data_IF_826954349919
#
_entry.id   IF_826954349919
#
_cell.length_a   1.000
_cell.length_b   1.000
_cell.length_c   1.000
_cell.angle_alpha   90.00
_cell.angle_beta   90.00
_cell.angle_gamma   90.00
#
_symmetry.space_group_name_H-M   'P 1'
#
loop_
_entity.id
_entity.type
_entity.pdbx_description
1 polymer ?
#
# COMPACT_ATOMS: atom_id res chain seq x y z
N UNK A 1 3.98 -14.58 7.93
CA UNK A 1 3.44 -14.73 7.69
C UNK A 1 2.27 -13.78 9.19
N UNK A 2 2.11 -12.73 8.97
CA UNK A 2 1.52 -11.73 9.91
C UNK A 2 0.11 -12.27 10.24
N UNK A 3 -0.36 -12.88 11.20
CA UNK A 3 -1.59 -13.18 11.69
C UNK A 3 -2.31 -12.37 12.66
N UNK A 4 -3.01 -11.02 12.66
CA UNK A 4 -3.36 -9.88 13.76
C UNK A 4 -5.21 -10.69 13.70
N UNK A 5 -4.97 -11.61 14.71
CA UNK A 5 -6.29 -11.91 15.63
C UNK A 5 -7.22 -10.57 16.11
N UNK A 6 -8.63 -10.22 15.77
CA UNK A 6 -9.32 -9.00 15.88
C UNK A 6 -10.35 -9.59 16.65
N UNK A 7 -10.57 -9.50 17.85
CA UNK A 7 -11.71 -9.46 18.18
C UNK A 7 -12.26 -8.96 18.55
N UNK A 8 -13.96 -9.07 18.11
CA UNK A 8 -15.52 -7.90 18.62
C UNK A 8 -16.51 -8.80 18.36
N UNK A 9 -17.13 -7.90 18.02
CA UNK A 9 -19.38 -8.02 17.89
C UNK A 9 -19.52 -9.09 17.03
N UNK A 10 -18.62 -9.99 16.73
CA UNK A 10 -19.01 -10.93 15.78
C UNK A 10 -20.02 -11.76 15.68
N UNK A 11 -20.65 -11.95 16.84
CA UNK A 11 -21.96 -12.64 16.77
C UNK A 11 -23.33 -11.80 16.08
N UNK A 12 -23.36 -10.20 16.17
CA UNK A 12 -24.52 -9.40 15.68
C UNK A 12 -23.70 -9.13 14.58
N UNK A 13 -22.89 -8.98 13.97
CA UNK A 13 -22.61 -8.98 12.12
C UNK A 13 -22.84 -10.14 11.83
N UNK A 14 -22.25 -11.53 12.34
CA UNK A 14 -22.52 -12.71 11.78
C UNK A 14 -24.44 -13.18 11.54
N UNK A 15 -25.06 -13.05 12.67
CA UNK A 15 -26.68 -13.09 12.55
C UNK A 15 -27.42 -11.90 11.45
N UNK A 16 -26.70 -10.55 11.22
CA UNK A 16 -26.81 -9.81 9.88
C UNK A 16 -26.36 -10.27 8.59
N UNK A 17 -25.45 -10.83 8.61
CA UNK A 17 -25.13 -11.73 7.44
C UNK A 17 -25.93 -12.90 7.05
N UNK A 18 -26.26 -13.71 8.34
CA UNK A 18 -27.53 -14.57 7.91
C UNK A 18 -28.61 -14.35 7.36
N UNK A 19 -29.00 -13.47 7.97
CA UNK A 19 -30.73 -12.48 8.22
C UNK A 19 -30.35 -11.91 6.95
N UNK A 20 -29.85 -11.18 6.54
CA UNK A 20 -29.59 -9.62 5.50
C UNK A 20 -27.89 -9.74 4.64
N UNK A 21 -27.93 -10.69 4.05
CA UNK A 21 -26.30 -11.25 3.34
C UNK A 21 -25.89 -9.94 2.51
N UNK A 22 -27.34 -9.62 1.43
CA UNK A 22 -27.39 -8.47 0.26
C UNK A 22 -26.57 -7.35 1.46
N UNK A 23 -27.78 -6.85 2.39
CA UNK A 23 -27.49 -5.40 2.71
C UNK A 23 -25.80 -5.73 3.53
N UNK A 24 -25.63 -6.42 4.41
CA UNK A 24 -24.04 -6.32 5.18
C UNK A 24 -23.24 -6.07 3.66
N UNK A 25 -23.10 -6.62 2.87
CA UNK A 25 -22.55 -7.03 1.72
C UNK A 25 -22.05 -5.50 1.25
N UNK A 26 -22.94 -4.59 0.86
CA UNK A 26 -23.40 -3.75 0.27
C UNK A 26 -23.15 -2.22 0.78
N UNK A 27 -23.02 -2.44 2.33
CA UNK A 27 -22.49 -1.04 3.21
C UNK A 27 -21.14 -1.53 4.10
N UNK A 28 -20.83 -2.94 3.51
CA UNK A 28 -19.39 -3.62 4.06
C UNK A 28 -18.38 -2.93 2.54
N UNK A 29 -19.14 -3.42 1.33
CA UNK A 29 -18.28 -2.80 0.26
C UNK A 29 -18.10 -1.40 0.21
N UNK A 30 -18.63 -0.46 0.44
CA UNK A 30 -18.84 1.14 1.18
C UNK A 30 -17.99 1.63 1.96
N UNK A 31 -17.74 0.82 2.90
CA UNK A 31 -17.30 0.87 4.58
C UNK A 31 -15.68 0.56 3.93
N UNK A 32 -15.15 -0.61 3.12
CA UNK A 32 -14.30 -1.18 2.69
C UNK A 32 -13.70 -0.16 1.50
N UNK A 33 -14.42 0.58 0.61
CA UNK A 33 -13.91 1.68 -0.02
C UNK A 33 -13.49 2.41 0.57
N UNK A 34 -14.14 3.33 1.53
CA UNK A 34 -13.52 4.47 1.89
C UNK A 34 -12.28 4.16 2.71
N UNK A 35 -12.47 3.03 3.34
CA UNK A 35 -10.90 2.79 4.16
C UNK A 35 -9.42 2.28 3.23
N UNK A 36 -9.73 1.15 2.00
CA UNK A 36 -8.76 1.33 0.36
C UNK A 36 -8.35 2.78 0.29
N UNK A 37 -9.46 3.66 -0.21
CA UNK A 37 -8.90 4.91 -0.66
C UNK A 37 -8.22 5.64 0.34
N UNK A 38 -8.31 5.57 1.47
CA UNK A 38 -7.54 6.59 2.25
C UNK A 38 -6.07 5.81 2.59
N UNK A 39 -6.43 4.53 2.59
CA UNK A 39 -5.30 3.67 2.67
C UNK A 39 -4.17 4.02 1.31
N UNK A 40 -4.91 3.69 0.47
CA UNK A 40 -4.00 4.09 -1.00
C UNK A 40 -3.43 5.37 -0.88
N UNK A 41 -4.08 6.47 -0.81
CA UNK A 41 -4.07 7.72 -0.41
C UNK A 41 -2.78 7.98 0.34
N UNK A 42 -2.61 7.17 1.96
CA UNK A 42 -1.59 6.99 2.64
C UNK A 42 -0.50 6.59 2.03
N UNK A 43 -0.32 5.20 1.48
CA UNK A 43 0.98 5.49 1.28
C UNK A 43 1.50 6.22 -0.27
N UNK A 44 0.91 6.43 -1.07
CA UNK A 44 0.84 7.08 -2.33
C UNK A 44 1.73 8.54 -1.93
N UNK A 45 1.30 9.39 -0.63
CA UNK A 45 2.23 9.69 0.17
C UNK A 45 3.30 10.05 0.98
N UNK A 46 3.42 8.87 1.03
CA UNK A 46 4.30 8.11 1.61
C UNK A 46 5.81 7.36 0.70
N UNK A 47 5.42 7.29 -0.01
CA UNK A 47 6.27 6.53 -1.51
C UNK A 47 7.15 7.59 -1.82
N UNK A 48 8.46 7.05 -2.03
CA UNK A 48 9.60 7.65 -2.23
C UNK A 48 9.62 8.04 -4.00
N UNK A 49 9.51 9.14 -4.54
CA UNK A 49 9.31 9.42 -5.68
C UNK A 49 10.63 9.83 -6.84
N UNK A 50 10.54 8.41 -7.44
CA UNK A 50 11.59 8.10 -8.65
C UNK A 50 11.41 9.36 -9.52
N UNK A 51 12.32 8.62 -10.87
CA UNK A 51 12.50 9.41 -11.99
C UNK A 51 11.19 9.41 -12.98
N UNK A 52 10.24 8.82 -12.74
CA UNK A 52 8.81 8.95 -13.23
C UNK A 52 7.67 9.94 -12.12
N UNK A 53 8.22 10.51 -11.12
CA UNK A 53 7.58 11.38 -10.80
C UNK A 53 6.30 10.39 -10.18
N UNK A 54 4.77 11.05 -10.76
CA UNK A 54 3.77 10.62 -10.30
C UNK A 54 3.14 8.99 -11.53
N UNK A 55 3.82 8.81 -12.46
CA UNK A 55 4.10 7.50 -13.28
C UNK A 55 5.17 6.24 -12.58
N UNK A 56 5.98 6.78 -11.56
CA UNK A 56 6.67 6.31 -11.39
C UNK A 56 6.00 5.29 -9.74
N UNK A 57 6.52 4.70 -9.06
CA UNK A 57 6.00 3.90 -7.97
C UNK A 57 4.90 3.95 -7.08
N UNK A 58 4.58 5.35 -7.13
CA UNK A 58 3.67 5.87 -6.36
C UNK A 58 2.28 6.30 -7.29
N UNK A 59 2.50 5.87 -8.58
CA UNK A 59 1.00 5.98 -9.49
C UNK A 59 1.01 4.87 -9.68
N UNK A 60 1.97 3.47 -9.42
CA UNK A 60 1.37 1.95 -9.51
C UNK A 60 0.68 1.55 -8.03
N UNK A 61 0.44 2.38 -7.22
CA UNK A 61 -0.27 1.99 -6.02
C UNK A 61 -1.75 2.35 -6.30
N UNK A 62 -2.53 1.32 -6.09
CA UNK A 62 -3.74 1.09 -6.53
C UNK A 62 -4.43 0.17 -5.33
N UNK A 63 -5.92 0.69 -5.02
CA UNK A 63 -6.47 0.02 -4.15
C UNK A 63 -8.21 -0.80 -4.76
N UNK A 64 -7.98 -1.97 -3.87
CA UNK A 64 -9.38 -2.30 -4.86
C UNK A 64 -10.27 -2.98 -3.75
N UNK A 65 -11.51 -2.82 -3.75
CA UNK A 65 -12.45 -4.01 -3.47
C UNK A 65 -12.38 -5.29 -4.05
N UNK A 66 -12.30 -6.21 -3.22
CA UNK A 66 -12.81 -7.66 -3.91
C UNK A 66 -14.12 -8.21 -2.76
N UNK A 67 -14.82 -8.60 -3.21
CA UNK A 67 -15.62 -9.17 -3.28
C UNK A 67 -16.27 -10.56 -3.98
N UNK A 68 -17.05 -11.44 -3.74
CA UNK A 68 -17.48 -12.83 -3.88
C UNK A 68 -18.76 -12.99 -2.83
N UNK A 69 -19.17 -11.88 -1.85
CA UNK A 69 -19.73 -12.21 -1.14
C UNK A 69 -18.88 -11.76 0.59
N UNK A 70 -19.58 -12.55 1.59
CA UNK A 70 -18.61 -12.40 2.58
C UNK A 70 -17.88 -13.41 2.40
N UNK A 71 -16.40 -13.30 2.96
CA UNK A 71 -15.71 -11.74 3.98
C UNK A 71 -15.48 -11.10 2.43
N UNK A 72 -15.69 -9.84 2.85
CA UNK A 72 -15.18 -8.62 1.84
C UNK A 72 -13.38 -8.17 1.99
N UNK A 73 -12.64 -8.20 0.66
CA UNK A 73 -11.12 -8.26 0.93
C UNK A 73 -10.20 -6.47 0.84
N UNK A 74 -10.32 -5.99 1.27
CA UNK A 74 -9.54 -4.51 0.75
C UNK A 74 -8.28 -4.70 0.31
N UNK A 75 -7.31 -4.44 -0.62
CA UNK A 75 -6.14 -4.92 -1.29
C UNK A 75 -6.04 -3.11 -1.47
N UNK A 76 -4.45 -3.18 -0.99
CA UNK A 76 -3.57 -1.71 -1.61
C UNK A 76 -2.28 -2.37 -2.07
N UNK A 77 -1.99 -2.22 -3.50
CA UNK A 77 -0.89 -3.00 -3.64
C UNK A 77 -0.13 -2.60 -5.23
N UNK A 78 0.58 -2.57 -5.45
CA UNK A 78 1.26 -2.42 -6.66
C UNK A 78 1.80 -3.37 -7.39
N UNK A 79 1.83 -3.58 -9.09
CA UNK A 79 1.98 -4.45 -9.58
C UNK A 79 3.66 -4.61 -9.73
N UNK A 80 4.48 -3.49 -9.18
CA UNK A 80 5.72 -3.06 -9.88
C UNK A 80 6.71 -4.10 -8.31
N UNK A 81 7.49 -5.18 -9.31
CA UNK A 81 7.99 -6.08 -8.27
C UNK A 81 9.16 -5.33 -7.46
N UNK A 82 9.84 -4.36 -7.88
CA UNK A 82 11.08 -3.67 -7.11
C UNK A 82 10.35 -2.42 -5.99
N UNK A 83 8.85 -2.59 -5.81
CA UNK A 83 8.54 -2.28 -4.48
C UNK A 83 8.60 -2.90 -3.49
N UNK A 84 9.07 -4.41 -3.77
CA UNK A 84 9.40 -4.53 -2.12
C UNK A 84 11.17 -4.48 -1.53
N UNK A 85 11.89 -3.90 -2.40
CA UNK A 85 12.92 -3.64 -2.15
C UNK A 85 12.78 -1.70 -2.07
N UNK A 86 11.74 -0.90 -1.97
CA UNK A 86 12.00 0.01 -1.59
C UNK A 86 11.07 -0.22 -0.54
N UNK A 87 10.35 -0.89 -0.05
CA UNK A 87 9.41 -1.09 1.17
C UNK A 87 10.03 -1.36 2.65
N UNK A 88 11.07 -3.02 2.27
CA UNK A 88 11.62 -3.26 3.55
C UNK A 88 13.23 -3.15 3.04
N UNK A 89 13.63 -2.20 2.07
CA UNK A 89 14.66 -1.96 2.14
C UNK A 89 15.93 -2.76 1.18
N UNK A 90 17.14 -2.96 1.55
CA UNK A 90 18.19 -4.21 0.61
C UNK A 90 19.14 -3.99 1.92
N UNK A 91 19.58 -5.63 1.90
CA UNK A 91 21.23 -5.69 2.66
C UNK A 91 22.35 -5.52 2.02
N UNK A 92 23.47 -4.90 3.27
CA UNK A 92 24.68 -4.83 2.24
C UNK A 92 25.61 -6.22 1.65
N UNK A 93 26.11 -6.14 0.38
CA UNK A 93 26.81 -7.21 0.42
C UNK A 93 25.85 -7.93 -0.95
N UNK A 94 24.71 -7.18 -1.54
CA UNK A 94 24.29 -7.92 -2.67
C UNK A 94 24.45 -7.25 -4.00
N UNK A 95 24.56 -7.94 -5.51
CA UNK A 95 24.38 -7.54 -6.52
C UNK A 95 24.27 -5.92 -6.73
N UNK A 96 25.05 -5.53 -7.50
CA UNK A 96 24.40 -3.59 -7.74
C UNK A 96 23.47 -3.51 -8.56
N UNK A 97 22.30 -2.96 -8.42
CA UNK A 97 20.81 -2.82 -9.17
C UNK A 97 21.70 -2.15 -10.67
N UNK A 98 20.71 -2.58 -11.89
CA UNK A 98 20.91 -2.04 -12.58
C UNK A 98 21.06 -0.52 -12.78
N UNK A 99 22.34 -0.23 -13.59
CA UNK A 99 23.10 0.89 -13.49
C UNK A 99 22.31 2.47 -14.16
N UNK A 100 21.45 1.93 -15.58
CA UNK A 100 20.29 2.48 -16.25
C UNK A 100 19.58 3.78 -15.86
N UNK A 101 18.78 2.91 -15.00
CA UNK A 101 17.84 3.72 -13.98
C UNK A 101 18.22 4.51 -12.99
N UNK A 102 18.96 3.96 -12.62
CA UNK A 102 20.07 4.95 -11.58
C UNK A 102 20.98 6.07 -12.15
N UNK A 103 21.21 6.20 -13.49
CA UNK A 103 21.63 6.92 -14.12
C UNK A 103 20.72 8.13 -14.73
N UNK A 104 19.57 7.60 -15.43
CA UNK A 104 18.48 8.32 -15.27
C UNK A 104 18.13 9.13 -14.18
N UNK A 105 17.65 8.57 -13.08
CA UNK A 105 17.48 9.32 -11.89
C UNK A 105 18.97 10.63 -11.43
N UNK A 106 19.97 10.15 -11.73
CA UNK A 106 20.80 10.70 -11.04
C UNK A 106 20.99 11.93 -11.71
N UNK A 107 20.77 11.98 -13.22
CA UNK A 107 20.28 13.48 -14.07
C UNK A 107 19.44 14.29 -14.03
N UNK A 108 18.53 13.31 -13.64
CA UNK A 108 17.03 14.29 -13.04
C UNK A 108 16.68 15.00 -11.49
N UNK A 109 17.56 13.86 -10.39
CA UNK A 109 17.39 14.34 -9.20
C UNK A 109 18.77 15.26 -8.81
N UNK A 110 19.89 14.68 -9.59
CA UNK A 110 21.55 15.66 -8.84
C UNK A 110 21.38 16.48 -9.97
N UNK A 111 21.02 16.51 -10.97
CA UNK A 111 21.75 17.16 -11.99
C UNK A 111 22.65 17.24 -12.85
N UNK A 112 23.01 15.91 -12.63
CA UNK A 112 23.80 15.14 -13.51
C UNK A 112 23.99 15.38 -14.59
N UNK A 113 25.19 16.19 -15.61
CA UNK A 113 25.36 16.29 -17.46
C UNK A 113 25.15 14.45 -17.81
N UNK A 114 24.36 14.61 -19.23
CA UNK A 114 24.34 13.45 -19.91
C UNK A 114 25.72 12.60 -19.60
N UNK A 115 26.20 12.90 -20.02
CA UNK A 115 27.81 12.35 -20.48
C UNK A 115 28.38 11.73 -18.81
N UNK A 116 27.91 12.47 -17.74
CA UNK A 116 28.34 12.16 -16.82
C UNK A 116 27.44 10.21 -15.57
N UNK A 117 26.13 10.79 -15.97
CA UNK A 117 24.96 10.48 -15.84
C UNK A 117 25.50 8.63 -15.54
N UNK A 118 25.72 8.05 -16.57
CA UNK A 118 26.21 6.47 -16.36
C UNK A 118 27.46 6.20 -15.28
N UNK A 119 28.59 7.17 -15.30
CA UNK A 119 29.53 6.88 -14.47
C UNK A 119 29.19 6.85 -12.56
N UNK A 120 28.15 8.40 -12.91
CA UNK A 120 27.51 8.39 -11.39
C UNK A 120 26.71 7.48 -10.99
N UNK A 121 25.84 7.00 -11.95
CA UNK A 121 24.73 5.74 -11.76
C UNK A 121 25.46 4.58 -11.38
N UNK A 122 26.39 4.14 -11.76
CA UNK A 122 27.31 3.25 -11.55
C UNK A 122 28.10 3.45 -10.27
N UNK A 123 28.76 4.26 -9.57
CA UNK A 123 29.37 4.68 -8.37
C UNK A 123 27.72 4.36 -7.06
N UNK A 124 26.20 4.97 -7.80
CA UNK A 124 25.35 4.37 -6.75
C UNK A 124 25.15 3.43 -6.76
N UNK A 125 24.72 2.54 -7.71
CA UNK A 125 24.44 1.35 -7.74
C UNK A 125 25.76 0.40 -7.30
N UNK A 126 26.77 0.80 -7.16
CA UNK A 126 27.77 -0.36 -6.12
C UNK A 126 27.59 0.27 -4.77
N UNK A 127 27.62 0.93 -4.73
CA UNK A 127 27.46 1.87 -2.93
C UNK A 127 26.13 1.22 -2.52
N UNK A 128 25.06 1.11 -3.63
CA UNK A 128 23.85 0.40 -3.06
C UNK A 128 24.03 -1.32 -2.97
N UNK A 129 24.53 -1.61 -3.84
CA UNK A 129 24.93 -3.33 -4.11
C UNK A 129 26.18 -3.35 -2.52
N UNK A 130 26.77 -2.66 -2.02
CA UNK A 130 27.88 -2.76 -1.07
C UNK A 130 27.31 -2.32 0.18
N UNK A 131 26.29 -1.18 0.43
CA UNK A 131 26.16 -0.85 1.58
C UNK A 131 24.68 -0.89 2.12
N UNK A 132 24.09 -1.28 0.78
CA UNK A 132 22.01 -1.38 1.13
C UNK A 132 21.91 -0.12 1.62
N UNK A 133 20.72 -0.32 1.68
CA UNK A 133 19.44 0.67 2.51
C UNK A 133 18.31 0.38 2.92
N UNK A 134 17.93 1.50 4.00
CA UNK A 134 16.42 1.44 4.74
C UNK A 134 15.59 1.56 3.84
N UNK A 135 14.40 0.48 4.34
CA UNK A 135 13.46 0.04 3.95
C UNK A 135 13.00 1.86 4.20
N UNK A 136 11.71 2.69 3.33
CA UNK A 136 10.77 2.74 3.40
C UNK A 136 9.71 3.20 3.82
N UNK A 137 9.04 1.77 4.21
CA UNK A 137 8.14 1.26 5.58
C UNK A 137 6.83 1.68 4.78
N UNK A 138 6.63 2.55 3.59
CA UNK A 138 5.60 2.92 2.80
C UNK A 138 3.87 2.28 3.04
N UNK A 139 4.30 0.99 2.70
CA UNK A 139 2.69 0.57 3.62
C UNK A 139 2.60 0.22 4.75
N UNK A 140 4.04 -0.36 5.55
CA UNK A 140 3.74 -0.72 6.76
C UNK A 140 3.18 0.60 7.83
N UNK A 141 3.67 1.68 7.57
CA UNK A 141 3.52 2.98 8.13
C UNK A 141 2.41 3.58 8.00
N UNK A 142 1.55 3.55 6.84
CA UNK A 142 0.62 3.85 6.32
C UNK A 142 -0.37 3.38 7.18
N UNK A 143 -0.62 1.63 7.30
CA UNK A 143 -1.18 0.85 7.95
C UNK A 143 -1.43 0.92 9.34
N UNK A 144 0.01 1.11 9.86
CA UNK A 144 0.30 1.31 11.23
C UNK A 144 -0.66 3.01 12.00
N UNK A 145 -0.60 4.24 10.77
CA UNK A 145 -1.50 5.00 11.16
C UNK A 145 -2.52 4.89 11.21
N UNK A 146 -3.05 4.07 10.45
CA UNK A 146 -4.78 3.82 9.95
C UNK A 146 -5.33 2.94 10.47
N UNK A 147 -4.80 2.06 11.44
CA UNK A 147 -5.33 0.68 11.62
C UNK A 147 -6.33 0.78 13.19
N UNK A 148 -6.25 2.25 13.50
CA UNK A 148 -7.34 2.25 14.61
C UNK A 148 -8.37 3.33 13.82
N UNK A 149 -8.46 3.86 13.26
CA UNK A 149 -9.51 4.29 12.38
C UNK A 149 -10.59 3.61 11.39
N UNK A 150 -9.45 2.69 10.71
CA UNK A 150 -9.90 1.62 10.11
C UNK A 150 -10.72 0.53 10.49
N UNK A 151 -10.14 0.31 11.94
CA UNK A 151 -11.50 -0.75 12.78
C UNK A 151 -12.69 -0.14 13.27
N UNK A 152 -12.32 1.57 13.47
CA UNK A 152 -13.86 2.08 13.86
C UNK A 152 -14.68 2.19 12.66
N UNK A 153 -14.23 2.19 11.27
CA UNK A 153 -14.95 2.50 10.39
C UNK A 153 -15.52 0.99 10.00
N UNK A 154 -14.66 -0.43 10.29
CA UNK A 154 -15.23 -1.33 10.51
C UNK A 154 -16.58 -1.69 11.19
N UNK A 155 -16.28 -1.38 12.30
CA UNK A 155 -17.46 -1.03 12.68
C UNK A 155 -18.63 -1.14 12.50
N UNK A 156 -18.82 0.58 12.28
CA UNK A 156 -19.72 1.59 11.52
C UNK A 156 -20.49 0.34 10.71
N UNK A 157 -19.79 -0.85 10.05
CA UNK A 157 -21.06 -1.93 8.82
C UNK A 157 -22.22 -2.07 9.89
N UNK A 158 -22.02 -2.28 11.31
CA UNK A 158 -23.78 -2.94 12.30
C UNK A 158 -24.67 -1.56 12.48
N UNK A 159 -23.82 -0.47 12.54
CA UNK A 159 -25.01 1.07 12.68
C UNK A 159 -25.49 1.02 11.13
N UNK A 160 -24.59 1.03 10.14
CA UNK A 160 -25.04 1.08 8.88
C UNK A 160 -26.08 0.22 8.49
N UNK A 161 -25.87 -0.84 9.05
CA UNK A 161 -26.94 -2.17 8.06
C UNK A 161 -28.27 -1.96 9.00
N UNK A 162 -27.78 -1.59 10.10
CA UNK A 162 -29.50 -1.39 11.35
C UNK A 162 -30.57 0.19 10.76
N UNK A 163 -29.44 1.16 10.58
CA UNK A 163 -30.10 2.45 10.00
C UNK A 163 -31.17 2.01 8.40
N UNK A 164 -30.40 1.22 7.73
CA UNK A 164 -30.93 0.82 6.40
C UNK A 164 -31.84 0.18 6.76
N UNK A 165 -32.32 -0.84 7.94
CA UNK A 165 -32.93 -1.74 8.15
C UNK A 165 -33.98 -1.35 8.37
N UNK A 166 -34.19 0.12 9.18
CA UNK A 166 -35.28 0.91 9.76
C UNK A 166 -36.39 2.14 8.98
N UNK A 167 -35.23 2.08 7.66
CA UNK A 167 -35.98 2.99 6.55
C UNK A 167 -37.03 2.19 5.59
#
# INVERSE_FOLDING_TARGET
MFEIKINYHLEELHDLVRQYPMVVIEEGEKVMDIIVRRLESEVVMRTPRGVGGVAGLAGSIHGAVVSQGFPIHGVVGTPLEYAIVVEEGRRPNRAMPPVGPIALWAQRKLGVNVEDARSVGFVIARSIGKKGFKGAHMFRKAWEQLERWAQTELQSIVDRVSERLSD
#
